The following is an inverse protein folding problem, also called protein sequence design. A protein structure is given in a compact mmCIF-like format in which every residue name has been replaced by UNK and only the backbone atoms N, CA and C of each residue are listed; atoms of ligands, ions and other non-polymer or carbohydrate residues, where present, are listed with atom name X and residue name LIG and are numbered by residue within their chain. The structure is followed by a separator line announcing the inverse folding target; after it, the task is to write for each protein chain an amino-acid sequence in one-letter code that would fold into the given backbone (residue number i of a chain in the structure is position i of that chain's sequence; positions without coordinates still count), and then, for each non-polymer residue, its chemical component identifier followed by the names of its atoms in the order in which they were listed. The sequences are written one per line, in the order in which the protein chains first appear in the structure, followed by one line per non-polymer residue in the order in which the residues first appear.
data_IF_229411460491
#
_entry.id   IF_229411460491
#
_cell.length_a   1.000
_cell.length_b   1.000
_cell.length_c   1.000
_cell.angle_alpha   90.00
_cell.angle_beta   90.00
_cell.angle_gamma   90.00
#
_symmetry.space_group_name_H-M   'P 1'
#
loop_
_entity.id
_entity.type
_entity.pdbx_description
1 polymer ?
#
# COMPACT_ATOMS: atom_id res chain seq x y z
N UNK A 1 9.65 5.53 -6.16
CA UNK A 1 9.24 4.64 -5.77
C UNK A 1 9.07 3.97 -4.19
N UNK A 2 8.31 3.56 -3.54
CA UNK A 2 8.49 3.01 -2.24
C UNK A 2 7.86 1.21 -2.02
N UNK A 3 8.36 0.67 -1.23
CA UNK A 3 7.92 -0.49 -1.00
C UNK A 3 7.78 -0.83 0.57
N UNK A 4 6.58 -1.51 1.00
CA UNK A 4 6.63 -1.86 2.35
C UNK A 4 6.40 -3.34 2.62
N UNK A 5 7.66 -4.07 2.90
CA UNK A 5 7.15 -5.24 3.16
C UNK A 5 5.85 -5.50 4.13
N UNK A 6 5.21 -6.86 3.80
CA UNK A 6 3.99 -7.42 4.94
C UNK A 6 4.68 -8.50 5.39
N UNK A 7 4.59 -8.04 6.56
CA UNK A 7 5.23 -9.19 7.70
C UNK A 7 4.77 -10.46 8.45
N UNK A 8 5.07 -11.51 8.66
CA UNK A 8 4.37 -12.08 9.78
C UNK A 8 5.02 -13.19 10.90
N UNK A 9 5.24 -12.92 11.74
CA UNK A 9 6.75 -12.84 12.96
C UNK A 9 7.66 -12.19 12.09
N UNK A 10 8.63 -12.80 11.75
CA UNK A 10 9.78 -12.77 11.53
C UNK A 10 10.24 -12.75 9.92
N UNK A 11 9.00 -13.51 8.77
CA UNK A 11 9.34 -13.33 7.23
C UNK A 11 7.99 -12.74 6.64
N UNK A 12 8.58 -12.56 5.80
CA UNK A 12 7.97 -11.40 4.47
C UNK A 12 7.06 -12.01 4.08
N UNK A 13 5.95 -11.89 4.13
CA UNK A 13 4.68 -12.71 3.32
C UNK A 13 4.27 -12.17 1.72
N UNK A 14 4.67 -10.55 1.79
CA UNK A 14 4.16 -10.30 0.97
C UNK A 14 4.69 -9.10 0.80
N UNK A 15 4.53 -7.50 0.22
CA UNK A 15 4.64 -6.37 0.32
C UNK A 15 3.81 -5.70 -0.89
N UNK A 16 4.00 -4.15 -0.30
CA UNK A 16 2.75 -3.07 -0.60
C UNK A 16 3.76 -2.50 -2.11
N UNK A 17 3.70 -1.78 -3.06
CA UNK A 17 4.38 -1.22 -3.75
C UNK A 17 3.59 0.22 -3.99
N UNK A 18 4.40 1.21 -3.67
CA UNK A 18 3.58 2.76 -4.13
C UNK A 18 4.80 3.55 -5.46
N UNK A 19 3.91 3.71 -6.30
CA UNK A 19 4.68 4.31 -7.77
C UNK A 19 4.04 5.52 -7.98
N UNK A 20 4.21 6.44 -8.51
CA UNK A 20 3.87 7.99 -8.81
C UNK A 20 3.66 7.29 -10.06
N UNK A 21 2.07 7.44 -10.55
CA UNK A 21 1.92 7.96 -12.18
C UNK A 21 1.42 9.22 -12.25
N UNK A 22 2.56 9.75 -13.34
CA UNK A 22 2.50 11.46 -13.17
C UNK A 22 1.12 11.66 -13.58
N UNK A 23 0.33 12.80 -13.46
CA UNK A 23 -0.41 13.33 -14.36
C UNK A 23 -0.29 14.78 -13.75
N UNK A 24 0.11 15.57 -14.80
CA UNK A 24 -0.10 17.25 -14.48
C UNK A 24 -1.66 17.07 -14.80
N UNK A 25 -2.21 17.97 -13.55
CA UNK A 25 -3.32 19.04 -13.53
C UNK A 25 -2.67 20.70 -13.08
N UNK A 26 -3.39 21.14 -14.12
CA UNK A 26 -2.57 22.63 -13.54
C UNK A 26 -3.46 23.41 -12.62
N UNK A 27 -4.56 23.04 -12.17
CA UNK A 27 -5.32 23.55 -11.55
C UNK A 27 -5.88 23.43 -10.15
N UNK A 28 -5.03 22.00 -9.45
CA UNK A 28 -5.03 21.67 -8.21
C UNK A 28 -3.77 21.30 -7.87
N UNK A 29 -2.44 22.37 -7.39
CA UNK A 29 -0.90 22.77 -6.80
C UNK A 29 -0.70 21.46 -6.66
N UNK A 30 -0.29 21.21 -7.35
CA UNK A 30 0.82 19.81 -7.29
C UNK A 30 0.76 17.93 -6.93
N UNK A 31 -0.84 18.42 -6.82
CA UNK A 31 -1.34 17.12 -6.65
C UNK A 31 -1.21 15.74 -7.75
N UNK A 32 -0.14 14.79 -6.76
CA UNK A 32 0.41 13.73 -8.00
C UNK A 32 -0.50 12.83 -8.09
N UNK A 33 -0.99 11.52 -9.05
CA UNK A 33 -1.42 10.19 -8.76
C UNK A 33 -0.32 9.10 -8.36
N UNK A 34 -0.74 8.69 -7.47
CA UNK A 34 -0.11 7.11 -6.93
C UNK A 34 -1.00 6.12 -7.30
N UNK A 35 -0.37 5.10 -7.54
CA UNK A 35 -0.61 4.20 -7.53
C UNK A 35 -0.09 2.97 -6.37
N UNK A 36 -0.65 2.46 -6.15
CA UNK A 36 -0.53 1.37 -5.11
C UNK A 36 -0.50 0.10 -5.80
N UNK A 37 -0.09 -1.09 -5.46
CA UNK A 37 -0.24 -2.82 -5.55
C UNK A 37 -0.22 -3.28 -4.28
N UNK A 38 -0.20 -4.20 -3.58
CA UNK A 38 -0.18 -4.69 -2.13
C UNK A 38 -1.00 -6.18 -2.52
N UNK A 39 0.65 -7.54 -2.17
CA UNK A 39 0.45 -8.73 -3.04
C UNK A 39 1.06 -9.49 -1.45
N UNK A 40 -0.13 -9.98 -1.13
CA UNK A 40 0.47 -11.22 0.13
C UNK A 40 -0.02 -12.03 0.01
N UNK A 41 1.14 -13.22 0.20
CA UNK A 41 1.24 -15.10 0.44
C UNK A 41 0.17 -15.49 1.52
N UNK A 42 -0.21 -16.53 1.23
CA UNK A 42 -0.83 -17.52 2.63
C UNK A 42 0.21 -17.40 3.35
N UNK A 43 0.08 -17.57 4.66
CA UNK A 43 0.49 -17.55 5.98
C UNK A 43 -0.31 -17.96 7.01
N UNK A 44 0.77 -18.06 8.49
CA UNK A 44 -0.06 -19.07 9.43
C UNK A 44 0.68 -18.13 10.67
N UNK A 45 -0.30 -17.32 11.26
CA UNK A 45 0.14 -16.84 12.90
C UNK A 45 0.70 -18.20 13.70
N UNK A 46 1.21 -17.07 14.75
CA UNK A 46 1.62 -17.96 15.91
C UNK A 46 0.42 -18.99 16.62
N UNK A 47 -0.71 -18.46 16.42
CA UNK A 47 -1.78 -18.36 17.19
C UNK A 47 -2.56 -20.06 16.48
N UNK A 48 -1.92 -19.75 15.24
CA UNK A 48 -2.54 -20.77 14.37
C UNK A 48 -3.67 -20.55 13.31
N UNK A 49 -4.06 -19.21 13.27
CA UNK A 49 -4.76 -18.13 12.51
C UNK A 49 -4.24 -18.20 11.24
N UNK A 50 -4.86 -18.72 9.67
CA UNK A 50 -4.30 -18.60 8.54
C UNK A 50 -4.70 -17.46 7.96
N UNK A 51 -3.31 -17.00 7.41
CA UNK A 51 -4.04 -15.72 6.10
C UNK A 51 -3.90 -16.26 4.99
N UNK A 52 -4.84 -16.20 4.21
CA UNK A 52 -5.08 -16.38 2.83
C UNK A 52 -4.09 -15.46 2.11
N UNK A 53 -4.03 -16.24 0.86
CA UNK A 53 -3.18 -15.28 -0.19
C UNK A 53 -4.53 -14.25 -0.58
N UNK A 54 -3.77 -13.37 -1.07
CA UNK A 54 -4.73 -12.00 -1.37
C UNK A 54 -3.85 -10.76 -2.34
N UNK A 55 -4.70 -10.20 -3.09
CA UNK A 55 -3.98 -8.98 -3.95
C UNK A 55 -4.91 -8.03 -3.91
N UNK A 56 -4.59 -6.85 -4.42
CA UNK A 56 -5.63 -5.65 -4.36
C UNK A 56 -4.23 -4.58 -5.08
N UNK A 57 -5.24 -3.76 -5.62
CA UNK A 57 -4.33 -2.17 -6.10
C UNK A 57 -5.81 -1.44 -6.01
N UNK A 58 -5.02 0.06 -6.29
CA UNK A 58 -5.48 1.61 -6.48
C UNK A 58 -4.90 2.20 -6.89
N UNK A 59 -5.79 3.81 -7.04
CA UNK A 59 -4.89 5.13 -6.75
C UNK A 59 -5.46 5.53 -5.57
N UNK A 60 -4.53 6.50 -5.26
CA UNK A 60 -5.01 7.74 -4.59
C UNK A 60 -4.19 9.08 -5.19
N UNK A 61 -4.68 10.46 -4.90
CA UNK A 61 -4.20 11.93 -5.33
C UNK A 61 -3.35 12.25 -4.13
N UNK A 62 -2.28 13.05 -3.92
CA UNK A 62 -1.37 13.39 -2.76
C UNK A 62 -0.76 13.92 -3.30
N UNK A 63 -0.47 15.34 -2.14
CA UNK A 63 0.50 16.28 -2.51
C UNK A 63 2.07 16.12 -2.57
N UNK A 64 3.20 16.43 -3.16
CA UNK A 64 4.69 16.27 -2.59
C UNK A 64 4.58 16.96 -1.21
N UNK A 65 4.27 18.03 -1.09
CA UNK A 65 4.44 18.96 0.02
C UNK A 65 3.75 18.60 1.01
N UNK A 66 3.11 17.21 1.06
CA UNK A 66 2.10 17.05 2.11
C UNK A 66 3.51 16.03 2.63
N UNK A 67 4.36 14.87 2.07
CA UNK A 67 5.22 14.14 3.09
C UNK A 67 5.02 13.00 2.69
N UNK A 68 5.80 11.78 2.68
CA UNK A 68 5.74 10.54 2.17
C UNK A 68 5.14 9.81 3.16
N UNK A 69 4.69 10.05 4.54
CA UNK A 69 4.63 9.32 5.81
C UNK A 69 2.73 9.87 5.40
N UNK A 70 2.20 11.07 5.22
CA UNK A 70 0.76 11.19 4.87
C UNK A 70 0.70 10.18 3.67
N UNK A 71 1.20 10.30 2.67
CA UNK A 71 1.07 8.94 1.67
C UNK A 71 1.09 7.93 2.15
N UNK A 72 2.17 7.51 2.86
CA UNK A 72 2.14 6.06 3.32
C UNK A 72 0.94 5.30 4.43
N UNK A 73 0.45 6.61 5.27
CA UNK A 73 -0.85 6.26 5.89
C UNK A 73 -1.84 6.16 5.21
N UNK A 74 -2.12 6.97 3.85
CA UNK A 74 -3.45 7.18 3.68
C UNK A 74 -3.27 5.95 2.28
N UNK A 75 -2.07 5.50 1.82
CA UNK A 75 -2.21 3.88 1.43
C UNK A 75 -2.69 2.43 2.39
N UNK A 76 -2.19 2.65 3.51
CA UNK A 76 -2.39 1.61 4.10
C UNK A 76 -3.70 1.64 4.86
N UNK A 77 -4.47 2.55 4.81
CA UNK A 77 -5.82 2.68 5.36
C UNK A 77 -7.00 1.94 4.13
N UNK A 78 -6.22 2.33 2.92
CA UNK A 78 -6.61 1.62 1.86
C UNK A 78 -6.72 0.11 1.69
N UNK A 79 -5.22 -0.74 1.65
CA UNK A 79 -4.68 -2.14 1.79
C UNK A 79 -5.75 -2.06 3.15
N UNK A 80 -5.93 -2.18 4.28
CA UNK A 80 -6.40 -2.49 5.52
C UNK A 80 -7.49 -2.73 5.08
N UNK A 81 -8.28 -2.60 4.01
CA UNK A 81 -9.79 -2.56 4.35
C UNK A 81 -9.64 -3.60 3.04
N UNK A 82 -9.34 -3.86 2.35
CA UNK A 82 -9.50 -4.87 1.00
C UNK A 82 -8.27 -6.29 0.90
N UNK A 83 -6.90 -6.03 2.18
CA UNK A 83 -6.40 -7.25 2.24
C UNK A 83 -6.93 -7.69 3.98
N UNK A 84 -7.49 -9.51 3.96
CA UNK A 84 -7.33 -9.84 4.84
C UNK A 84 -6.66 -9.94 5.54
N UNK A 85 -6.97 -10.03 6.93
CA UNK A 85 -5.92 -10.04 8.67
C UNK A 85 -5.72 -11.39 8.32
#
# INVERSE_FOLDING_TARGET
MLIIPIMVNSRVIGEVFISREEMFTPDRGSAYVYRWNAEQRAARLLDGTKIPKASASGTLHHRYSDGSWALIAEVMKQVSKVLPR
#
